data_IF_268270450723
#
_entry.id   IF_268270450723
#
_cell.length_a   1.000
_cell.length_b   1.000
_cell.length_c   1.000
_cell.angle_alpha   90.00
_cell.angle_beta   90.00
_cell.angle_gamma   90.00
#
_symmetry.space_group_name_H-M   'P 1'
#
loop_
_entity.id
_entity.type
_entity.pdbx_description
1 polymer ?
#
# COMPACT_ATOMS: atom_id res chain seq x y z
N UNK A 1 11.09 1.21 26.21
CA UNK A 1 12.44 2.55 25.79
C UNK A 1 12.17 2.89 24.23
N UNK A 2 11.26 1.60 23.42
CA UNK A 2 11.69 2.11 22.03
C UNK A 2 10.43 2.61 20.92
N UNK A 3 9.62 3.28 21.92
CA UNK A 3 8.57 4.01 21.34
C UNK A 3 8.84 5.28 21.21
N UNK A 4 9.74 6.12 21.71
CA UNK A 4 9.99 7.21 21.39
C UNK A 4 10.74 7.38 20.24
N UNK A 5 11.12 6.46 19.64
CA UNK A 5 12.00 6.34 18.70
C UNK A 5 11.65 6.29 17.52
N UNK A 6 10.15 4.99 17.47
CA UNK A 6 9.39 4.98 16.72
C UNK A 6 8.40 6.52 15.96
N UNK A 7 7.97 7.17 17.12
CA UNK A 7 7.15 8.46 17.55
C UNK A 7 8.32 9.62 16.67
N UNK A 8 9.49 9.62 16.83
CA UNK A 8 10.23 10.19 16.46
C UNK A 8 10.48 9.94 14.97
N UNK A 9 10.58 8.58 14.25
CA UNK A 9 10.72 8.04 12.98
C UNK A 9 9.74 8.80 12.66
N UNK A 10 8.85 8.30 13.05
CA UNK A 10 7.15 8.80 12.24
C UNK A 10 6.26 10.02 11.68
N UNK A 11 6.75 10.84 13.17
CA UNK A 11 6.62 12.46 12.91
C UNK A 11 7.56 12.97 12.28
N UNK A 12 9.10 12.93 11.92
CA UNK A 12 9.45 13.49 11.03
C UNK A 12 9.26 13.13 9.47
N UNK A 13 8.26 11.94 9.25
CA UNK A 13 7.81 11.29 7.99
C UNK A 13 6.49 12.02 7.60
N UNK A 14 5.58 13.05 8.65
CA UNK A 14 4.72 13.69 8.64
C UNK A 14 3.52 12.72 8.90
N UNK A 15 3.65 11.74 9.68
CA UNK A 15 2.63 11.07 10.75
C UNK A 15 2.19 11.93 11.60
N UNK A 16 1.36 12.21 12.00
CA UNK A 16 0.39 13.30 13.04
C UNK A 16 -0.28 12.47 14.00
N UNK A 17 -0.71 11.70 13.98
CA UNK A 17 -1.36 10.88 15.39
C UNK A 17 -0.82 9.53 14.92
N UNK A 18 -0.64 8.94 16.30
CA UNK A 18 0.52 7.61 16.31
C UNK A 18 -1.14 6.47 16.51
N UNK A 19 -1.98 6.78 15.22
CA UNK A 19 -3.19 6.02 15.03
C UNK A 19 -2.72 4.96 14.15
N UNK A 20 -3.63 3.70 14.04
CA UNK A 20 -3.78 2.85 13.00
C UNK A 20 -3.78 3.62 11.45
N UNK A 21 -4.90 4.28 11.55
CA UNK A 21 -4.98 5.22 10.39
C UNK A 21 -4.31 6.19 10.08
N UNK A 22 -3.47 6.71 10.85
CA UNK A 22 -2.58 7.81 10.01
C UNK A 22 -0.79 7.18 9.51
N UNK A 23 -0.92 6.13 10.57
CA UNK A 23 0.29 5.03 9.83
C UNK A 23 0.01 4.05 9.02
N UNK A 24 -1.19 3.60 9.06
CA UNK A 24 -1.04 1.99 8.33
C UNK A 24 -1.73 2.39 6.87
N UNK A 25 -3.07 3.32 7.31
CA UNK A 25 -3.75 3.86 6.01
C UNK A 25 -2.85 5.19 4.65
N UNK A 26 -2.82 6.12 5.71
CA UNK A 26 -1.99 7.12 5.00
C UNK A 26 -1.15 7.22 4.93
N UNK A 27 0.23 6.58 5.72
CA UNK A 27 1.48 7.07 5.74
C UNK A 27 2.22 5.76 4.85
N UNK A 28 1.76 4.10 4.56
CA UNK A 28 1.71 3.46 4.21
C UNK A 28 0.70 2.89 3.05
N UNK A 29 -0.24 2.42 3.08
CA UNK A 29 -1.00 2.40 1.99
C UNK A 29 -1.79 3.96 0.75
N UNK A 30 -1.62 5.09 1.51
CA UNK A 30 -1.67 6.30 0.61
C UNK A 30 -0.76 6.55 -0.17
N UNK A 31 0.61 6.56 0.54
CA UNK A 31 2.04 7.50 0.15
C UNK A 31 2.45 6.13 -1.10
N UNK A 32 2.01 4.67 -0.91
CA UNK A 32 2.43 3.76 -1.95
C UNK A 32 1.45 3.81 -2.88
N UNK A 33 0.36 3.95 -2.72
CA UNK A 33 -0.87 3.99 -3.80
C UNK A 33 -0.40 5.09 -4.94
N UNK A 34 0.55 7.00 -4.38
CA UNK A 34 1.09 7.78 -5.27
C UNK A 34 1.78 7.37 -5.90
N UNK A 35 2.96 6.71 -4.73
CA UNK A 35 4.42 5.98 -5.25
C UNK A 35 3.93 5.53 -7.18
N UNK A 36 3.23 4.72 -6.94
CA UNK A 36 2.48 3.58 -7.77
C UNK A 36 1.94 4.26 -9.31
N UNK A 37 1.24 5.33 -9.07
CA UNK A 37 0.67 6.62 -9.88
C UNK A 37 1.64 6.97 -10.25
N UNK A 38 2.66 7.62 -10.09
CA UNK A 38 3.65 8.40 -10.32
C UNK A 38 5.71 7.78 -10.55
N UNK A 39 5.29 6.64 -11.18
CA UNK A 39 6.49 5.82 -11.03
C UNK A 39 7.81 6.62 -11.96
N UNK A 40 9.04 6.05 -11.51
CA UNK A 40 10.23 6.93 -11.70
C UNK A 40 10.04 6.52 -14.00
N UNK A 41 10.40 7.45 -14.06
CA UNK A 41 10.47 7.46 -15.72
C UNK A 41 11.30 6.26 -16.21
N UNK A 42 12.42 5.88 -15.46
CA UNK A 42 13.10 4.65 -16.05
C UNK A 42 12.65 3.29 -15.45
N UNK A 43 11.67 3.35 -15.13
CA UNK A 43 10.62 2.13 -14.45
C UNK A 43 9.40 2.00 -15.67
N UNK A 44 9.55 3.04 -16.02
CA UNK A 44 8.15 3.28 -17.23
C UNK A 44 8.60 2.63 -18.38
N UNK A 45 10.12 3.09 -18.50
CA UNK A 45 10.60 2.91 -20.18
C UNK A 45 11.17 1.26 -20.53
N UNK A 46 11.28 0.49 -19.16
CA UNK A 46 11.15 -0.39 -18.59
C UNK A 46 9.96 -1.44 -18.96
N UNK A 47 8.99 -0.85 -18.46
CA UNK A 47 7.88 -1.87 -18.12
C UNK A 47 6.68 -1.70 -19.83
N UNK A 48 7.11 -0.59 -20.07
CA UNK A 48 6.47 -0.76 -21.48
C UNK A 48 7.20 -0.45 -22.53
N UNK A 49 8.29 -1.76 -22.78
CA UNK A 49 9.22 -2.12 -23.53
C UNK A 49 8.63 -3.12 -23.91
N UNK A 50 7.75 -3.03 -25.28
CA UNK A 50 7.52 -4.48 -25.70
C UNK A 50 8.24 -5.65 -26.43
N UNK A 51 9.75 -5.13 -26.80
CA UNK A 51 10.49 -5.59 -26.95
C UNK A 51 11.15 -7.10 -25.83
N UNK A 52 11.09 -6.81 -24.22
CA UNK A 52 11.87 -7.23 -23.21
C UNK A 52 10.67 -8.21 -22.65
N UNK A 53 10.88 -9.16 -22.44
CA UNK A 53 10.10 -10.55 -21.87
C UNK A 53 9.39 -9.54 -20.53
N UNK A 54 8.53 -10.33 -20.31
CA UNK A 54 8.23 -10.32 -18.88
C UNK A 54 8.74 -10.72 -17.81
N UNK A 55 9.60 -11.43 -17.63
CA UNK A 55 10.20 -12.16 -16.51
C UNK A 55 11.75 -11.06 -16.56
N UNK A 56 12.11 -10.79 -17.51
CA UNK A 56 13.08 -9.34 -17.41
C UNK A 56 12.22 -8.15 -16.94
N UNK A 57 11.38 -7.82 -17.31
CA UNK A 57 10.75 -6.26 -16.93
C UNK A 57 10.39 -6.54 -15.39
N UNK A 58 10.01 -7.91 -14.64
CA UNK A 58 9.95 -8.33 -13.51
C UNK A 58 11.07 -8.18 -12.62
N UNK A 59 12.02 -8.92 -13.06
CA UNK A 59 13.40 -8.69 -12.27
C UNK A 59 14.10 -7.21 -12.53
N UNK A 60 14.05 -6.24 -13.32
CA UNK A 60 14.46 -5.12 -13.66
C UNK A 60 13.55 -4.29 -12.50
N UNK A 61 12.11 -4.47 -13.02
CA UNK A 61 11.19 -3.59 -11.36
C UNK A 61 11.82 -3.75 -9.85
N UNK A 62 12.22 -5.24 -9.87
CA UNK A 62 12.50 -5.68 -9.05
C UNK A 62 14.02 -5.27 -7.99
N UNK A 63 14.86 -4.97 -9.08
CA UNK A 63 16.06 -4.43 -9.00
C UNK A 63 16.00 -3.15 -8.48
N UNK A 64 15.28 -2.28 -9.33
CA UNK A 64 14.98 -0.60 -9.16
C UNK A 64 14.24 -0.64 -7.87
N UNK A 65 13.29 -1.56 -7.34
CA UNK A 65 12.84 -0.91 -5.91
C UNK A 65 13.41 -1.47 -5.37
N UNK A 66 14.57 -2.60 -5.51
CA UNK A 66 15.14 -3.09 -3.64
C UNK A 66 16.34 -2.28 -3.60
N UNK A 67 16.61 -1.10 -5.05
CA UNK A 67 17.85 -0.42 -4.86
C UNK A 67 17.59 1.24 -4.27
N UNK A 68 16.13 1.34 -4.08
CA UNK A 68 15.64 2.37 -3.71
C UNK A 68 15.33 2.22 -2.29
N UNK A 69 15.16 0.98 -2.06
CA UNK A 69 14.85 0.69 -0.75
C UNK A 69 16.25 0.40 0.63
N UNK A 70 16.96 0.05 -0.24
CA UNK A 70 18.38 0.08 0.20
C UNK A 70 19.14 1.35 0.27
N UNK A 71 18.75 2.38 -0.25
CA UNK A 71 19.48 3.69 -0.41
C UNK A 71 19.00 4.86 0.39
N UNK A 72 17.33 4.46 0.62
CA UNK A 72 16.48 4.73 1.57
C UNK A 72 17.00 4.25 3.17
N UNK A 73 16.98 2.95 3.39
CA UNK A 73 17.73 2.43 4.66
C UNK A 73 19.01 3.02 5.15
N UNK A 74 20.22 3.18 4.14
CA UNK A 74 21.51 3.80 4.34
C UNK A 74 21.22 4.66 5.17
N UNK A 75 20.14 6.24 4.73
CA UNK A 75 19.88 7.21 5.14
C UNK A 75 18.83 7.29 6.53
N UNK A 76 18.33 5.94 7.07
CA UNK A 76 18.14 6.59 8.31
C UNK A 76 18.34 6.69 9.11
N UNK A 77 18.29 7.68 10.07
CA UNK A 77 19.10 8.22 11.28
C UNK A 77 19.19 6.95 12.36
N UNK A 78 18.42 6.01 12.26
CA UNK A 78 18.02 4.71 13.20
C UNK A 78 18.23 3.44 12.19
N UNK A 79 19.39 2.70 12.36
CA UNK A 79 19.56 1.96 11.01
C UNK A 79 18.94 0.57 11.94
N UNK A 80 18.47 0.61 13.06
CA UNK A 80 17.60 -0.76 13.62
C UNK A 80 16.73 -0.20 14.30
N UNK A 81 15.61 1.30 13.42
CA UNK A 81 14.44 1.69 13.83
C UNK A 81 13.15 1.16 13.41
N UNK A 82 11.82 1.69 13.64
CA UNK A 82 10.81 1.30 13.04
C UNK A 82 11.10 0.98 11.42
N UNK A 83 11.69 2.13 10.85
CA UNK A 83 11.89 2.39 9.28
C UNK A 83 12.79 1.23 8.68
N UNK A 84 13.60 0.75 9.27
CA UNK A 84 14.76 0.30 8.77
C UNK A 84 14.04 -1.64 9.18
N UNK A 85 13.07 -1.27 10.44
CA UNK A 85 12.62 -3.02 9.84
C UNK A 85 11.41 -2.71 9.09
N UNK A 86 10.93 -1.92 9.32
CA UNK A 86 9.49 -1.79 7.55
C UNK A 86 10.17 -2.38 6.65
N UNK A 87 11.64 -1.24 6.24
CA UNK A 87 12.21 -1.56 4.96
C UNK A 87 12.87 -3.07 4.86
N UNK A 88 13.25 -3.90 5.83
CA UNK A 88 13.39 -4.99 5.79
C UNK A 88 12.30 -6.11 5.37
N UNK A 89 11.10 -6.01 5.76
CA UNK A 89 9.93 -6.59 4.88
C UNK A 89 9.10 -5.95 3.87
N UNK A 90 9.40 -4.49 3.38
CA UNK A 90 8.96 -3.98 1.87
C UNK A 90 10.04 -5.02 1.46
N UNK A 91 11.63 -4.98 1.48
CA UNK A 91 12.49 -5.52 0.38
C UNK A 91 11.70 -6.95 -0.21
N UNK A 92 10.83 -7.44 0.71
CA UNK A 92 10.44 -8.80 -0.23
C UNK A 92 8.85 -8.73 -0.75
N UNK A 93 8.00 -7.73 -0.12
CA UNK A 93 6.75 -7.58 -0.67
C UNK A 93 6.37 -6.49 -1.91
N UNK A 94 7.22 -5.64 -1.56
CA UNK A 94 7.14 -4.28 -2.50
C UNK A 94 7.22 -4.99 -3.79
N UNK A 95 8.44 -5.60 -4.52
CA UNK A 95 8.51 -6.02 -5.59
C UNK A 95 7.54 -6.30 -5.98
N UNK A 96 6.28 -7.55 -5.69
CA UNK A 96 5.89 -7.80 -6.01
C UNK A 96 4.37 -7.26 -6.28
N UNK A 97 4.28 -6.18 -5.32
CA UNK A 97 3.29 -5.41 -5.27
C UNK A 97 3.49 -4.74 -6.34
N UNK A 98 4.65 -4.09 -6.51
CA UNK A 98 4.69 -3.32 -8.12
C UNK A 98 4.34 -3.86 -9.02
N UNK A 99 4.94 -5.26 -9.12
CA UNK A 99 4.78 -5.98 -10.30
C UNK A 99 3.35 -6.74 -10.64
N UNK A 100 2.55 -6.39 -9.64
CA UNK A 100 1.20 -6.70 -9.84
C UNK A 100 0.44 -5.34 -10.10
N UNK A 101 0.71 -4.36 -9.63
CA UNK A 101 0.28 -3.05 -10.17
C UNK A 101 0.61 -2.69 -11.73
N UNK A 102 1.93 -2.68 -11.81
CA UNK A 102 2.84 -1.85 -13.17
C UNK A 102 2.60 -3.51 -14.21
N UNK A 103 2.68 -4.51 -14.06
CA UNK A 103 2.71 -5.63 -14.98
C UNK A 103 1.84 -5.98 -15.86
N UNK A 104 1.85 -7.07 -16.62
CA UNK A 104 1.25 -7.32 -18.08
C UNK A 104 -0.30 -7.45 -17.15
N UNK A 105 -1.48 -7.99 -17.73
CA UNK A 105 -3.30 -7.63 -17.42
C UNK A 105 -2.69 -9.61 -16.92
N UNK A 106 -2.98 -10.53 -15.67
CA UNK A 106 -3.07 -10.93 -14.72
C UNK A 106 -4.05 -10.98 -13.62
N UNK A 107 -3.84 -12.44 -13.01
CA UNK A 107 -4.90 -12.08 -11.88
C UNK A 107 -4.48 -11.46 -10.73
N UNK A 108 -2.85 -11.17 -10.74
CA UNK A 108 -2.25 -10.95 -9.54
C UNK A 108 -2.58 -8.99 -9.98
N UNK A 109 -2.55 -8.83 -10.66
CA UNK A 109 -3.01 -7.34 -11.56
C UNK A 109 -4.54 -7.14 -10.89
N UNK A 110 -5.67 -7.97 -11.31
CA UNK A 110 -6.88 -7.50 -11.20
C UNK A 110 -6.76 -7.56 -9.48
N UNK A 111 -6.55 -8.70 -8.77
CA UNK A 111 -6.38 -8.51 -7.59
C UNK A 111 -5.65 -7.36 -6.35
N UNK A 112 -4.91 -6.89 -7.00
CA UNK A 112 -4.04 -5.79 -6.74
C UNK A 112 -4.68 -4.90 -6.86
N UNK A 113 -5.38 -4.15 -8.05
CA UNK A 113 -6.31 -2.91 -8.26
C UNK A 113 -7.41 -3.30 -7.67
N UNK A 114 -8.31 -4.25 -7.17
CA UNK A 114 -9.67 -4.74 -6.19
C UNK A 114 -9.04 -4.30 -4.66
N UNK A 115 -8.07 -4.64 -4.46
CA UNK A 115 -7.43 -4.09 -3.42
C UNK A 115 -7.38 -2.54 -3.32
N UNK A 116 -6.72 -1.60 -4.07
CA UNK A 116 -6.67 -0.64 -4.00
C UNK A 116 -7.70 0.30 -3.81
N UNK A 117 -8.89 -0.11 -5.31
CA UNK A 117 -9.81 0.47 -5.06
C UNK A 117 -11.20 0.31 -3.89
N UNK A 118 -10.79 -1.11 -3.23
CA UNK A 118 -11.14 -1.46 -2.01
C UNK A 118 -10.92 -0.16 -0.72
N UNK A 119 -9.88 -0.59 -0.71
CA UNK A 119 -9.18 0.74 0.37
C UNK A 119 -9.11 2.52 0.49
N UNK A 120 -9.13 2.85 -1.18
CA UNK A 120 -9.69 3.60 -1.42
C UNK A 120 -11.15 4.44 -1.02
N UNK A 121 -12.00 3.28 -1.61
CA UNK A 121 -13.62 3.34 -1.42
C UNK A 121 -13.29 3.18 0.02
N UNK A 122 -12.77 2.49 0.92
CA UNK A 122 -13.35 2.63 2.34
C UNK A 122 -12.82 3.94 2.98
N UNK A 123 -11.61 4.80 2.30
CA UNK A 123 -11.17 5.89 2.42
C UNK A 123 -12.36 6.70 2.26
N UNK A 124 -12.63 7.16 1.27
CA UNK A 124 -13.58 8.17 0.96
C UNK A 124 -14.55 7.96 1.64
N UNK A 125 -15.90 6.62 2.35
CA UNK A 125 -16.49 6.42 2.74
C UNK A 125 -16.75 7.05 4.31
N UNK A 126 -15.27 6.48 4.93
CA UNK A 126 -15.18 7.12 6.09
C UNK A 126 -15.17 8.15 6.19
N UNK A 127 -14.81 9.76 5.55
CA UNK A 127 -15.06 10.97 5.40
C UNK A 127 -16.84 11.68 4.73
N UNK A 128 -17.48 10.50 4.61
CA UNK A 128 -18.83 10.91 3.89
C UNK A 128 -19.96 10.83 4.87
N UNK A 129 -20.84 12.15 4.86
CA UNK A 129 -21.88 12.09 5.44
C UNK A 129 -23.02 11.38 5.27
N UNK A 130 -23.23 10.75 4.13
CA UNK A 130 -23.84 9.59 3.76
C UNK A 130 -23.62 8.28 4.16
N UNK A 131 -22.48 8.14 4.62
CA UNK A 131 -21.72 6.83 5.16
C UNK A 131 -21.67 6.52 6.48
N UNK A 132 -21.45 7.81 7.33
CA UNK A 132 -21.17 7.70 8.38
C UNK A 132 -21.68 8.79 9.16
N UNK A 133 -22.31 8.54 10.67
CA UNK A 133 -22.79 9.97 11.48
C UNK A 133 -21.36 10.52 12.19
N UNK A 134 -21.37 11.86 12.34
CA UNK A 134 -20.52 12.28 13.12
C UNK A 134 -20.90 13.51 14.46
N UNK A 135 -22.17 12.54 14.55
CA UNK A 135 -23.18 13.15 15.96
C UNK A 135 -22.16 12.66 17.11
N UNK A 136 -21.89 11.41 17.22
CA UNK A 136 -20.98 11.28 18.38
C UNK A 136 -19.92 10.13 18.39
N UNK A 137 -18.89 10.21 18.80
CA UNK A 137 -17.72 9.43 18.40
C UNK A 137 -18.11 7.66 17.92
N UNK A 138 -18.80 7.27 19.05
CA UNK A 138 -19.50 5.99 19.76
C UNK A 138 -20.20 5.62 17.81
N UNK A 139 -21.23 6.64 17.29
CA UNK A 139 -21.81 6.35 16.21
C UNK A 139 -20.69 6.37 15.09
N UNK A 140 -19.72 7.30 14.63
CA UNK A 140 -19.05 7.46 13.74
C UNK A 140 -18.17 5.61 13.97
N UNK A 141 -17.55 5.31 15.62
CA UNK A 141 -16.46 4.24 15.15
C UNK A 141 -17.79 2.98 14.94
N UNK A 142 -18.55 2.52 15.24
CA UNK A 142 -19.73 1.48 14.85
C UNK A 142 -20.09 1.84 13.21
N UNK A 143 -19.91 2.99 12.47
CA UNK A 143 -20.36 3.34 11.28
C UNK A 143 -19.08 2.84 10.26
N UNK A 144 -17.49 3.52 10.74
CA UNK A 144 -16.62 3.17 10.33
C UNK A 144 -16.08 1.82 10.77
N UNK A 145 -16.62 1.07 11.46
CA UNK A 145 -16.29 -0.81 11.91
C UNK A 145 -17.42 -1.68 10.91
N UNK A 146 -18.37 -1.07 10.32
CA UNK A 146 -19.88 -1.83 9.27
C UNK A 146 -18.94 -1.34 8.19
N UNK A 147 -18.71 -0.14 8.11
CA UNK A 147 -17.69 0.25 6.61
C UNK A 147 -16.56 -1.04 6.31
N UNK A 148 -15.76 -1.26 6.98
CA UNK A 148 -14.78 -1.91 7.02
C UNK A 148 -14.88 -3.49 6.85
N UNK A 149 -16.31 -3.98 7.37
CA UNK A 149 -16.22 -5.48 7.43
C UNK A 149 -17.40 -5.73 5.76
N UNK A 150 -18.31 -4.68 5.88
CA UNK A 150 -18.59 -4.63 4.39
C UNK A 150 -17.98 -4.58 3.36
N UNK A 151 -16.35 -3.93 3.81
CA UNK A 151 -15.38 -4.02 2.58
C UNK A 151 -15.02 -5.60 2.47
N UNK A 152 -14.92 -5.98 3.57
CA UNK A 152 -13.69 -6.94 3.15
C UNK A 152 -15.07 -8.50 2.99
N UNK A 153 -16.30 -8.21 3.41
CA UNK A 153 -17.61 -9.33 2.62
C UNK A 153 -17.23 -9.13 1.12
N UNK A 154 -17.15 -8.11 0.35
CA UNK A 154 -17.22 -7.46 -0.61
C UNK A 154 -15.86 -7.84 -1.60
N UNK A 155 -15.38 -7.46 -0.44
CA UNK A 155 -13.74 -8.07 -1.37
C UNK A 155 -13.93 -9.91 -1.54
N UNK A 156 -13.88 -10.34 -0.31
CA UNK A 156 -13.82 -11.84 -0.33
C UNK A 156 -15.00 -12.16 -1.31
N UNK A 157 -16.04 -12.26 -1.38
CA UNK A 157 -16.82 -12.20 -3.01
C UNK A 157 -15.97 -12.57 -4.39
N UNK A 158 -15.72 -11.54 -4.48
CA UNK A 158 -14.72 -11.03 -5.42
C UNK A 158 -13.43 -11.90 -5.78
N UNK A 159 -13.22 -12.36 -4.49
CA UNK A 159 -11.53 -12.75 -4.75
C UNK A 159 -11.84 -14.69 -4.08
N UNK A 160 -13.51 -14.78 -4.32
CA UNK A 160 -13.67 -16.35 -4.38
C UNK A 160 -13.30 -17.16 -5.17
N UNK A 161 -12.79 -18.58 -5.86
CA UNK A 161 -12.25 -19.40 -6.60
C UNK A 161 -13.14 -19.84 -7.64
N UNK A 162 -14.31 -19.92 -6.95
CA UNK A 162 -15.88 -20.06 -8.30
C UNK A 162 -16.12 -19.34 -9.45
N UNK A 163 -15.24 -17.72 -9.51
CA UNK A 163 -14.66 -17.08 -10.20
C UNK A 163 -13.69 -16.66 -11.06
N UNK A 164 -12.94 -17.16 -10.54
CA UNK A 164 -11.23 -17.73 -10.95
C UNK A 164 -11.57 -19.06 -11.37
N UNK A 165 -11.96 -18.81 -12.80
CA UNK A 165 -11.91 -20.25 -13.60
C UNK A 165 -10.59 -21.02 -14.08
N UNK A 166 -11.18 -21.94 -13.76
CA UNK A 166 -9.61 -23.24 -14.06
C UNK A 166 -9.89 -23.69 -15.50
#
# INVERSE_FOLDING_TARGET
>A
DSWHKIEEELKGRGVKCMTFYDIVLDFILMDAFDDLENPPSSVIAVIQNRWLSNSFKETALSTAVWSVLKAKRRMLKFSDGFIAKFYAISEHTSPVLAWGFMGPESQLKQLCLLFKESVLKFLRDMFSFEYVRYTTVEELADDVAKLLRNRIEEAAEKISPEKLEI
#
